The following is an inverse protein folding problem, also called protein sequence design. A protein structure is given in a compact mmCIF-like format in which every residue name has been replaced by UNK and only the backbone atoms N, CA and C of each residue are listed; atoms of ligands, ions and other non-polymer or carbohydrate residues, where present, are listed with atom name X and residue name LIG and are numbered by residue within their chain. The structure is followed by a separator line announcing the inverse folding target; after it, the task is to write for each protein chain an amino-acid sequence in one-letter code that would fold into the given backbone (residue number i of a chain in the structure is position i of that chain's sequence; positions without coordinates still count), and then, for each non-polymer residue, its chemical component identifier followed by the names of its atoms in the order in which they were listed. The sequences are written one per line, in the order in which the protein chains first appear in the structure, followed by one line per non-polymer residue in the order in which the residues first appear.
data_IF_235975882913
#
_entry.id   IF_235975882913
#
_cell.length_a   1.000
_cell.length_b   1.000
_cell.length_c   1.000
_cell.angle_alpha   90.00
_cell.angle_beta   90.00
_cell.angle_gamma   90.00
#
_symmetry.space_group_name_H-M   'P 1'
#
loop_
_entity.id
_entity.type
_entity.pdbx_description
1 polymer ?
#
# COMPACT_ATOMS: atom_id res chain seq x y z
N UNK A 1 23.70 -1.80 20.04
CA UNK A 1 23.08 -2.38 18.75
C UNK A 1 21.35 -1.80 18.66
N UNK A 2 20.58 -1.59 17.81
CA UNK A 2 19.19 -1.57 17.73
C UNK A 2 18.19 -3.09 17.30
N UNK A 3 17.62 -3.40 17.91
CA UNK A 3 17.02 -4.43 17.64
C UNK A 3 15.33 -3.74 17.67
N UNK A 4 15.12 -4.60 16.67
CA UNK A 4 13.32 -4.28 16.10
C UNK A 4 12.81 -5.52 15.32
N UNK A 5 11.58 -5.37 15.16
CA UNK A 5 10.87 -6.45 14.42
C UNK A 5 10.20 -5.66 13.39
N UNK A 6 10.60 -6.40 12.12
CA UNK A 6 9.93 -4.97 11.06
C UNK A 6 8.19 -5.23 10.79
N UNK A 7 7.87 -4.99 9.70
CA UNK A 7 6.32 -4.76 9.87
C UNK A 7 6.09 -6.57 8.94
N UNK A 8 6.71 -7.01 8.56
CA UNK A 8 6.42 -8.41 8.17
C UNK A 8 7.41 -9.11 9.38
N UNK A 9 7.69 -9.29 10.36
CA UNK A 9 7.82 -9.70 11.39
C UNK A 9 9.25 -10.39 11.82
N UNK A 10 10.24 -10.21 10.61
CA UNK A 10 11.02 -10.58 10.91
C UNK A 10 11.92 -9.97 11.80
N UNK A 11 13.08 -10.37 12.64
CA UNK A 11 13.47 -9.40 13.86
C UNK A 11 15.28 -8.91 12.36
N UNK A 12 14.91 -7.90 13.45
CA UNK A 12 16.08 -6.84 12.49
C UNK A 12 17.76 -6.47 13.57
N UNK A 13 18.31 -6.74 13.46
CA UNK A 13 19.37 -5.79 14.32
C UNK A 13 20.26 -4.58 13.91
N UNK A 14 20.87 -3.72 14.37
CA UNK A 14 21.73 -3.08 13.67
C UNK A 14 22.75 -2.65 14.33
N UNK A 15 23.85 -3.16 14.15
CA UNK A 15 25.25 -2.87 15.01
C UNK A 15 25.51 -1.22 14.72
N UNK A 16 25.60 -0.14 15.65
CA UNK A 16 26.44 1.15 15.61
C UNK A 16 27.63 1.33 16.16
N UNK A 17 28.40 1.87 15.23
CA UNK A 17 30.00 1.55 15.41
C UNK A 17 30.23 3.31 15.39
N UNK A 18 30.22 4.05 16.37
CA UNK A 18 30.28 5.45 16.70
C UNK A 18 32.32 5.39 16.83
N UNK A 19 32.88 5.96 16.27
CA UNK A 19 34.61 6.02 16.77
C UNK A 19 34.96 7.24 17.94
N UNK A 20 35.82 6.82 18.54
CA UNK A 20 36.26 7.83 19.60
C UNK A 20 36.39 9.57 18.58
N UNK A 21 35.91 10.34 19.72
CA UNK A 21 35.91 11.84 18.55
C UNK A 21 34.77 12.09 17.30
N UNK A 22 33.95 11.09 17.52
CA UNK A 22 32.53 11.73 16.52
C UNK A 22 31.30 12.16 17.46
N UNK A 23 30.70 13.09 16.46
CA UNK A 23 29.79 13.91 17.09
C UNK A 23 28.00 13.09 16.97
N UNK A 24 27.48 13.55 17.71
CA UNK A 24 25.93 13.00 17.89
C UNK A 24 25.18 13.33 16.50
N UNK A 25 25.36 13.78 16.08
CA UNK A 25 25.09 14.43 14.41
C UNK A 25 25.60 13.67 13.45
N UNK A 26 27.23 13.24 13.43
CA UNK A 26 27.68 12.09 13.07
C UNK A 26 26.79 10.73 13.19
N UNK A 27 27.12 10.52 14.72
CA UNK A 27 25.94 9.25 14.92
C UNK A 27 24.50 9.06 14.15
N UNK A 28 24.17 10.32 14.33
CA UNK A 28 22.32 10.25 13.74
C UNK A 28 22.48 10.41 11.98
N UNK A 29 23.72 10.77 11.52
CA UNK A 29 23.80 10.67 10.11
C UNK A 29 24.07 8.87 9.81
N UNK A 30 24.87 8.49 10.61
CA UNK A 30 25.58 6.89 10.09
C UNK A 30 23.87 6.37 10.59
N UNK A 31 23.11 6.57 11.85
CA UNK A 31 21.65 5.53 11.81
C UNK A 31 21.12 5.34 10.35
N UNK A 32 20.70 7.11 10.32
CA UNK A 32 20.28 7.52 9.04
C UNK A 32 20.05 6.39 7.55
N UNK A 33 22.16 6.34 7.79
CA UNK A 33 22.32 5.84 6.09
C UNK A 33 22.26 4.09 6.67
N UNK A 34 22.28 3.75 7.36
CA UNK A 34 22.35 2.48 8.06
C UNK A 34 21.10 1.54 7.50
N UNK A 35 20.09 2.26 8.16
CA UNK A 35 18.85 1.31 8.05
C UNK A 35 17.44 2.82 7.80
N UNK A 36 16.52 2.14 6.98
CA UNK A 36 15.55 2.76 6.26
C UNK A 36 14.04 2.37 7.49
N UNK A 37 14.54 1.84 8.18
CA UNK A 37 13.76 1.39 9.16
C UNK A 37 13.27 2.50 10.55
N UNK A 38 14.49 2.92 10.82
CA UNK A 38 14.75 4.19 11.69
C UNK A 38 15.05 5.20 11.44
N UNK A 39 14.81 6.37 12.29
CA UNK A 39 15.18 7.74 11.59
C UNK A 39 16.04 8.27 12.83
N UNK A 40 17.06 9.01 12.55
CA UNK A 40 17.75 9.50 14.24
C UNK A 40 17.73 11.23 13.73
N UNK A 41 17.56 11.83 15.34
CA UNK A 41 17.95 13.46 15.06
C UNK A 41 18.85 13.62 16.46
N UNK A 42 18.93 15.19 16.36
CA UNK A 42 19.39 15.39 17.80
C UNK A 42 18.75 16.73 18.29
N UNK A 43 18.08 16.57 19.20
CA UNK A 43 16.92 17.65 20.01
C UNK A 43 18.13 18.90 20.34
N UNK A 44 17.18 19.99 20.83
CA UNK A 44 17.95 21.26 21.69
C UNK A 44 18.95 20.52 23.06
N UNK A 45 18.39 19.37 23.74
CA UNK A 45 19.47 19.07 24.78
C UNK A 45 20.49 18.54 24.23
N UNK A 46 20.87 18.02 22.81
CA UNK A 46 22.45 17.68 22.69
C UNK A 46 22.18 16.13 22.81
N UNK A 47 20.54 15.44 22.80
CA UNK A 47 20.80 14.19 22.60
C UNK A 47 20.13 13.63 21.73
N UNK A 48 20.38 12.28 21.03
CA UNK A 48 20.00 11.55 20.38
C UNK A 48 18.86 11.16 20.33
N UNK A 49 17.61 10.92 19.10
CA UNK A 49 16.64 10.78 19.63
C UNK A 49 16.45 10.05 18.10
N UNK A 50 15.45 8.60 18.56
CA UNK A 50 15.84 7.45 17.34
C UNK A 50 14.24 7.32 17.13
N UNK A 51 13.62 7.50 16.14
CA UNK A 51 12.46 7.13 16.01
C UNK A 51 12.42 5.88 15.01
N UNK A 52 10.93 5.37 14.84
CA UNK A 52 10.60 4.49 14.10
C UNK A 52 8.97 4.39 13.63
N UNK A 53 8.73 4.52 12.06
CA UNK A 53 7.39 4.17 12.37
C UNK A 53 6.64 3.13 11.72
N UNK A 54 5.43 2.92 12.35
CA UNK A 54 4.83 1.56 12.76
C UNK A 54 4.24 0.91 11.32
N UNK A 55 4.40 1.71 10.53
CA UNK A 55 4.17 0.89 8.95
C UNK A 55 5.90 -0.02 8.46
N UNK A 56 6.63 0.58 8.78
CA UNK A 56 8.32 -0.01 8.73
C UNK A 56 8.38 -1.64 9.56
N UNK A 57 8.22 -1.11 10.96
CA UNK A 57 8.41 -1.97 12.41
C UNK A 57 7.30 -2.41 12.86
N UNK A 58 7.06 -3.52 13.41
CA UNK A 58 6.02 -4.10 14.49
C UNK A 58 6.81 -4.17 15.39
N UNK A 59 6.23 -3.61 16.76
CA UNK A 59 6.53 -3.38 17.90
C UNK A 59 7.45 -2.48 18.35
N UNK A 60 8.00 -2.96 19.53
CA UNK A 60 9.00 -2.21 20.62
C UNK A 60 10.38 -2.22 19.52
N UNK A 61 10.61 -1.09 19.59
CA UNK A 61 12.74 -0.67 19.21
C UNK A 61 13.22 -1.03 20.47
N UNK A 62 14.42 -1.66 20.57
CA UNK A 62 15.62 -1.89 21.88
C UNK A 62 16.58 -1.55 21.78
N UNK A 63 17.06 -0.69 22.54
CA UNK A 63 18.67 -0.11 22.30
C UNK A 63 19.31 -1.29 23.25
N UNK A 64 20.75 -1.74 22.75
CA UNK A 64 21.52 -2.40 23.71
C UNK A 64 23.29 -1.84 23.71
N UNK A 65 23.63 -2.21 24.42
CA UNK A 65 25.21 -2.13 24.56
C UNK A 65 26.07 -0.93 25.28
N UNK A 66 27.08 -0.55 24.79
CA UNK A 66 27.82 0.89 25.83
C UNK A 66 27.54 2.01 25.10
N UNK A 67 27.29 2.07 23.65
CA UNK A 67 26.90 3.12 23.24
C UNK A 67 25.18 4.07 23.69
N UNK A 68 24.90 2.80 23.74
CA UNK A 68 23.24 3.04 24.05
C UNK A 68 23.58 3.63 25.21
N UNK A 69 23.96 2.62 26.10
CA UNK A 69 23.99 3.62 28.10
C UNK A 69 24.69 5.00 27.15
N UNK A 70 25.64 5.25 27.21
CA UNK A 70 26.79 6.84 27.15
C UNK A 70 25.75 7.77 26.42
N UNK A 71 25.26 7.09 25.51
CA UNK A 71 23.92 8.24 24.66
C UNK A 71 22.60 8.38 25.60
N UNK A 72 22.32 8.06 26.87
CA UNK A 72 21.31 7.85 27.36
C UNK A 72 20.23 7.43 26.58
N UNK A 73 20.05 6.25 25.68
CA UNK A 73 18.83 5.89 25.02
C UNK A 73 18.16 4.96 26.11
N UNK A 74 16.91 5.69 25.88
CA UNK A 74 16.12 5.09 27.20
C UNK A 74 15.01 3.62 26.55
N UNK A 75 13.78 3.70 27.50
CA UNK A 75 12.94 2.91 26.58
C UNK A 75 12.45 3.27 25.44
N UNK A 76 11.48 2.36 24.34
CA UNK A 76 11.12 3.18 23.52
C UNK A 76 9.52 3.42 23.43
N UNK A 77 9.10 5.32 23.17
CA UNK A 77 7.83 5.38 23.89
C UNK A 77 7.15 5.34 22.58
N UNK A 78 5.76 4.67 22.60
CA UNK A 78 4.73 4.74 21.66
C UNK A 78 4.05 6.09 21.21
N UNK A 79 4.51 6.45 20.35
CA UNK A 79 3.50 7.93 20.27
C UNK A 79 3.34 7.89 18.71
N UNK A 80 1.64 8.39 18.95
CA UNK A 80 0.24 8.17 17.53
C UNK A 80 0.20 9.63 17.26
N UNK A 81 -0.30 10.18 15.86
CA UNK A 81 -0.38 11.42 15.63
C UNK A 81 -1.87 11.78 16.78
N UNK A 82 -2.43 11.08 17.32
CA UNK A 82 -2.93 12.20 18.28
C UNK A 82 -2.30 12.72 19.74
N UNK A 83 -0.78 12.18 19.91
CA UNK A 83 -0.39 12.72 21.13
C UNK A 83 0.92 13.38 20.70
N UNK A 84 1.17 13.81 19.16
CA UNK A 84 2.25 14.48 19.06
C UNK A 84 2.31 15.78 19.73
N UNK A 85 3.66 16.22 20.14
CA UNK A 85 3.64 17.44 20.66
C UNK A 85 4.54 18.45 19.73
N UNK A 86 4.61 19.47 19.18
CA UNK A 86 5.59 21.01 18.54
C UNK A 86 5.96 21.99 19.49
N UNK A 87 5.83 21.72 20.53
CA UNK A 87 6.45 22.92 21.34
C UNK A 87 7.48 22.98 21.41
N UNK A 88 8.18 21.70 21.09
CA UNK A 88 9.86 21.87 21.33
C UNK A 88 10.87 21.65 20.02
N UNK A 89 12.03 21.28 19.72
CA UNK A 89 12.68 21.38 18.50
C UNK A 89 12.55 19.42 18.39
N UNK A 90 12.61 18.78 19.43
CA UNK A 90 12.70 17.62 19.58
C UNK A 90 11.41 16.94 19.00
N UNK A 91 10.64 17.84 19.71
CA UNK A 91 8.76 17.05 19.52
C UNK A 91 8.57 17.62 18.06
N UNK A 92 8.94 18.32 17.77
CA UNK A 92 8.22 18.52 16.51
C UNK A 92 9.38 17.85 15.10
N UNK A 93 10.18 17.35 15.51
CA UNK A 93 10.93 16.48 14.49
C UNK A 93 10.43 14.92 14.60
N UNK A 94 9.95 14.59 15.98
CA UNK A 94 9.60 12.97 16.30
C UNK A 94 7.91 13.07 15.39
N UNK A 95 7.38 14.64 15.69
CA UNK A 95 6.33 14.45 14.95
C UNK A 95 6.00 14.68 13.31
N UNK A 96 6.92 15.52 12.56
CA UNK A 96 7.51 14.95 11.43
C UNK A 96 7.32 13.32 11.19
N UNK A 97 8.12 13.00 11.96
CA UNK A 97 8.60 11.26 11.46
C UNK A 97 7.25 10.09 11.34
N UNK A 98 6.43 11.21 12.77
CA UNK A 98 4.88 10.14 13.13
C UNK A 98 4.26 10.46 11.71
N UNK A 99 3.60 11.74 11.40
CA UNK A 99 3.26 12.15 10.16
C UNK A 99 3.09 11.60 8.75
N UNK A 100 4.96 11.32 9.03
CA UNK A 100 5.66 10.77 7.52
C UNK A 100 5.31 9.18 7.66
N UNK A 101 5.23 8.55 8.76
CA UNK A 101 4.49 7.41 8.86
C UNK A 101 3.28 7.10 8.80
N UNK A 102 2.30 7.82 9.24
CA UNK A 102 0.69 7.71 8.69
C UNK A 102 0.25 8.43 7.29
N UNK A 103 1.60 9.44 6.77
CA UNK A 103 1.09 9.89 5.49
C UNK A 103 0.84 8.73 4.68
N UNK A 104 2.48 7.73 4.94
CA UNK A 104 2.60 6.30 3.71
C UNK A 104 1.81 5.26 4.05
N UNK A 105 0.72 5.18 5.40
CA UNK A 105 -0.11 4.28 5.26
C UNK A 105 -0.89 4.67 5.02
N UNK A 106 -1.63 6.22 4.64
CA UNK A 106 -2.75 5.94 4.42
C UNK A 106 -2.77 6.39 2.39
N UNK A 107 -1.49 6.54 2.03
CA UNK A 107 -0.58 6.55 0.45
C UNK A 107 -1.04 5.19 0.08
N UNK A 108 -0.90 4.13 0.78
CA UNK A 108 -0.83 2.85 0.87
C UNK A 108 -2.00 1.94 0.21
N UNK A 109 -3.14 2.48 1.15
CA UNK A 109 -4.23 2.31 1.09
C UNK A 109 -5.34 2.81 -0.04
N UNK A 110 -4.59 4.29 -0.15
CA UNK A 110 -4.62 4.80 -1.79
C UNK A 110 -4.63 4.01 -2.95
N UNK A 111 -3.67 3.85 -2.75
CA UNK A 111 -2.85 2.71 -4.05
C UNK A 111 -3.25 1.39 -4.16
N UNK A 112 -3.85 0.50 -3.18
CA UNK A 112 -4.34 -0.70 -3.46
C UNK A 112 -6.06 -0.03 -3.84
N UNK A 113 -6.76 0.58 -3.26
CA UNK A 113 -7.92 1.33 -3.91
C UNK A 113 -7.90 1.42 -5.31
N UNK A 114 -6.85 2.18 -5.59
CA UNK A 114 -6.77 2.70 -7.02
C UNK A 114 -6.47 1.43 -8.10
N UNK A 115 -5.60 0.25 -7.29
CA UNK A 115 -5.19 -1.12 -8.33
C UNK A 115 -6.72 -1.83 -8.04
N UNK A 116 -7.69 -1.49 -7.05
CA UNK A 116 -9.01 -2.23 -7.05
C UNK A 116 -9.96 -1.44 -8.34
N UNK A 117 -9.85 -0.16 -8.51
CA UNK A 117 -10.39 0.70 -9.42
C UNK A 117 -10.13 0.11 -10.95
N UNK A 118 -8.90 -0.33 -11.05
CA UNK A 118 -8.34 -0.96 -12.52
C UNK A 118 -9.08 -1.90 -12.49
N UNK A 119 -8.73 -2.57 -11.65
CA UNK A 119 -9.43 -4.05 -11.96
C UNK A 119 -10.87 -3.95 -12.28
N UNK A 120 -11.45 -3.95 -11.49
CA UNK A 120 -13.44 -3.19 -11.57
C UNK A 120 -13.40 -2.69 -13.29
N UNK A 121 -12.36 -1.54 -13.49
CA UNK A 121 -12.61 -1.02 -14.96
C UNK A 121 -12.25 -2.23 -16.14
N UNK A 122 -11.13 -2.78 -16.05
CA UNK A 122 -11.04 -3.87 -16.90
C UNK A 122 -12.22 -5.17 -16.82
N UNK A 123 -12.51 -5.77 -15.55
CA UNK A 123 -13.61 -6.18 -15.69
C UNK A 123 -14.70 -6.11 -16.32
N UNK A 124 -15.46 -4.98 -16.24
CA UNK A 124 -16.77 -4.18 -16.90
C UNK A 124 -16.32 -3.75 -18.22
N UNK A 125 -14.97 -3.44 -19.12
CA UNK A 125 -14.81 -3.36 -20.19
C UNK A 125 -14.75 -5.16 -20.74
N UNK A 126 -14.28 -6.10 -20.06
CA UNK A 126 -14.32 -7.32 -20.91
C UNK A 126 -15.82 -7.70 -20.40
N UNK A 127 -16.73 -7.54 -19.77
CA UNK A 127 -17.94 -8.21 -19.57
C UNK A 127 -18.63 -7.51 -20.52
N UNK A 128 -18.59 -6.28 -20.89
CA UNK A 128 -19.28 -5.27 -21.78
C UNK A 128 -18.70 -5.87 -23.34
N UNK A 129 -17.54 -6.40 -23.57
CA UNK A 129 -17.32 -6.85 -24.75
C UNK A 129 -18.01 -8.15 -24.65
N UNK A 130 -18.14 -9.19 -23.94
CA UNK A 130 -18.76 -10.87 -23.33
C UNK A 130 -19.99 -9.93 -23.83
N UNK A 131 -20.73 -9.36 -23.42
CA UNK A 131 -22.22 -8.59 -23.34
C UNK A 131 -22.46 -8.59 -25.23
N UNK A 132 -21.44 -7.51 -25.84
CA UNK A 132 -21.82 -7.08 -27.31
C UNK A 132 -21.77 -8.89 -28.19
N UNK A 133 -20.68 -9.67 -27.86
CA UNK A 133 -20.97 -11.02 -28.41
C UNK A 133 -21.78 -11.57 -28.73
N UNK A 134 -22.32 -11.94 -27.03
CA UNK A 134 -23.64 -13.06 -26.81
C UNK A 134 -24.25 -12.29 -27.57
N UNK A 135 -24.67 -10.59 -27.19
CA UNK A 135 -26.03 -10.02 -28.08
C UNK A 135 -26.08 -10.67 -29.76
N UNK A 136 -24.77 -10.71 -30.26
CA UNK A 136 -24.40 -10.43 -31.51
C UNK A 136 -24.60 -11.90 -32.16
N UNK A 137 -24.35 -12.69 -31.45
CA UNK A 137 -24.26 -14.17 -31.15
C UNK A 137 -25.93 -14.76 -31.38
N UNK A 138 -26.98 -13.92 -30.33
CA UNK A 138 -28.15 -14.10 -30.23
C UNK A 138 -28.79 -13.34 -31.27
N UNK A 139 -28.69 -12.42 -31.82
CA UNK A 139 -29.30 -11.89 -33.08
C UNK A 139 -29.07 -12.91 -34.04
N UNK A 140 -27.79 -13.20 -35.04
CA UNK A 140 -27.73 -14.20 -35.67
C UNK A 140 -28.31 -15.59 -35.28
N UNK A 141 -28.41 -16.12 -34.40
CA UNK A 141 -29.57 -17.14 -33.71
C UNK A 141 -31.18 -17.06 -34.36
N UNK A 142 -31.37 -15.93 -33.51
CA UNK A 142 -32.72 -15.52 -33.68
C UNK A 142 -33.54 -15.14 -35.14
N UNK A 143 -32.39 -14.39 -35.75
CA UNK A 143 -32.93 -13.97 -37.55
C UNK A 143 -32.42 -14.71 -38.33
N UNK A 144 -31.33 -16.10 -38.20
CA UNK A 144 -31.74 -17.53 -38.44
C UNK A 144 -32.70 -18.19 -38.42
N UNK A 145 -33.71 -18.25 -37.55
CA UNK A 145 -34.78 -19.05 -36.86
C UNK A 145 -36.26 -18.50 -37.72
N UNK A 146 -35.70 -16.94 -37.17
CA UNK A 146 -36.37 -16.30 -38.03
C UNK A 146 -36.98 -15.97 -39.52
N UNK A 147 -35.92 -16.40 -40.27
CA UNK A 147 -35.46 -16.60 -41.82
C UNK A 147 -35.89 -18.27 -42.29
N UNK A 148 -35.93 -19.07 -41.51
CA UNK A 148 -36.77 -20.43 -41.18
C UNK A 148 -38.02 -20.92 -41.59
N UNK A 149 -38.25 -20.05 -40.09
CA UNK A 149 -39.89 -19.78 -40.08
C UNK A 149 -40.30 -19.32 -41.02
N UNK A 150 -40.44 -18.16 -41.64
CA UNK A 150 -40.93 -17.57 -42.73
C UNK A 150 -40.81 -18.23 -44.17
N UNK A 151 -39.57 -19.11 -44.50
CA UNK A 151 -39.38 -19.73 -45.25
C UNK A 151 -40.59 -21.03 -45.86
N UNK A 152 -40.59 -21.38 -44.35
CA UNK A 152 -41.89 -22.32 -43.80
C UNK A 152 -42.94 -22.07 -43.97
N UNK A 153 -43.17 -20.57 -43.66
CA UNK A 153 -44.42 -20.36 -44.08
C UNK A 153 -44.77 -20.04 -45.05
N UNK A 154 -44.13 -19.24 -46.05
CA UNK A 154 -44.02 -19.15 -47.88
C UNK A 154 -44.30 -19.90 -47.98
N UNK A 155 -43.68 -20.98 -48.24
CA UNK A 155 -43.58 -22.81 -48.68
C UNK A 155 -45.29 -23.16 -48.60
N UNK A 156 -45.47 -23.26 -47.38
CA UNK A 156 -46.98 -23.61 -47.19
C UNK A 156 -47.78 -22.71 -48.04
N UNK A 157 -47.75 -21.69 -47.56
CA UNK A 157 -48.57 -20.26 -48.55
C UNK A 157 -48.88 -20.73 -50.05
N UNK A 158 -47.71 -20.81 -50.48
CA UNK A 158 -47.61 -21.16 -51.92
C UNK A 158 -48.33 -23.13 -52.10
N UNK A 159 -47.89 -23.71 -51.42
CA UNK A 159 -48.50 -24.88 -51.49
C UNK A 159 -50.15 -25.02 -51.38
N UNK A 160 -50.69 -24.49 -50.74
CA UNK A 160 -51.92 -24.10 -50.65
C UNK A 160 -52.40 -23.81 -51.77
N UNK A 161 -52.16 -22.37 -52.46
CA UNK A 161 -52.41 -22.12 -53.61
C UNK A 161 -52.33 -22.60 -54.59
N UNK A 162 -51.45 -23.23 -54.74
CA UNK A 162 -51.14 -24.48 -56.03
C UNK A 162 -52.16 -25.43 -56.29
N UNK A 163 -52.48 -25.98 -54.59
CA UNK A 163 -53.64 -27.23 -54.48
C UNK A 163 -54.93 -26.10 -54.54
N UNK A 164 -55.16 -24.86 -54.66
CA UNK A 164 -56.88 -24.46 -54.70
C UNK A 164 -56.60 -23.76 -55.85
N UNK A 165 -56.14 -23.63 -57.35
CA UNK A 165 -55.70 -23.37 -58.48
C UNK A 165 -55.95 -24.68 -59.29
#
# INVERSE_FOLDING_TARGET
TISLKDSFGEEQEFTINAKAGDDIEEVATYINGQTDLVKASVGEDGKLQVFAGNNKVDGEVSFSGGLAGELSLGEAKAVTVDTIDVTSVAGAQESVAIVDAALKYVDSHRAELGAFQNRFNHAISNLDNINENVNASKSRIKDTDFAKETTQMTKSQILSQASSS
#
